data_IF_339820924337
#
_entry.id   IF_339820924337
#
_cell.length_a   1.000
_cell.length_b   1.000
_cell.length_c   1.000
_cell.angle_alpha   90.00
_cell.angle_beta   90.00
_cell.angle_gamma   90.00
#
_symmetry.space_group_name_H-M   'P 1'
#
loop_
_entity.id
_entity.type
_entity.pdbx_description
1 polymer ?
#
# COMPACT_ATOMS: atom_id res chain seq x y z
N UNK A 1 -3.16 3.67 -11.91
CA UNK A 1 -3.95 3.32 -13.23
C UNK A 1 -2.31 3.21 -14.57
N UNK A 2 -1.52 3.67 -14.16
CA UNK A 2 -0.42 3.69 -15.32
C UNK A 2 0.51 2.63 -14.94
N UNK A 3 0.76 2.46 -13.83
CA UNK A 3 1.51 1.36 -13.53
C UNK A 3 0.78 0.11 -13.68
N UNK A 4 0.22 -0.35 -14.29
CA UNK A 4 -1.14 -2.04 -14.34
C UNK A 4 -1.20 -1.55 -15.84
N UNK A 5 -0.14 -2.47 -16.30
CA UNK A 5 -0.16 -2.79 -17.79
C UNK A 5 -1.58 -3.08 -18.38
N UNK A 6 -2.71 -3.35 -17.98
CA UNK A 6 -3.47 -3.31 -18.44
C UNK A 6 -4.56 -1.97 -19.35
N UNK A 7 -3.89 -1.26 -18.33
CA UNK A 7 -4.25 0.29 -19.05
C UNK A 7 -3.76 0.78 -20.40
N UNK A 8 -2.51 -0.54 -21.31
CA UNK A 8 -1.78 0.43 -22.19
C UNK A 8 -0.54 1.59 -22.25
N UNK A 9 -0.58 1.87 -20.99
CA UNK A 9 0.59 3.20 -20.31
C UNK A 9 1.65 2.26 -21.08
N UNK A 10 2.92 3.16 -21.00
CA UNK A 10 4.21 2.80 -21.80
C UNK A 10 5.08 2.31 -20.58
N UNK A 11 4.79 2.85 -19.55
CA UNK A 11 5.17 2.15 -18.30
C UNK A 11 5.29 0.77 -17.91
N UNK A 12 3.69 0.28 -18.12
CA UNK A 12 3.33 -1.28 -18.25
C UNK A 12 3.66 -1.73 -19.30
N UNK A 13 4.12 -1.46 -20.08
CA UNK A 13 4.96 -2.33 -21.22
C UNK A 13 6.41 -3.01 -20.64
N UNK A 14 7.10 -1.63 -20.28
CA UNK A 14 8.42 -2.23 -19.13
C UNK A 14 7.96 -2.97 -17.95
N UNK A 15 7.67 -2.89 -16.97
CA UNK A 15 7.25 -3.56 -16.01
C UNK A 15 5.38 -3.89 -15.95
N UNK A 16 5.49 -4.63 -16.68
CA UNK A 16 3.85 -5.82 -16.72
C UNK A 16 3.31 -6.05 -15.48
N UNK A 17 2.09 -6.38 -15.28
CA UNK A 17 1.45 -6.64 -14.61
C UNK A 17 0.52 -7.78 -14.54
N UNK A 18 1.07 -8.87 -15.25
CA UNK A 18 0.30 -9.94 -15.80
C UNK A 18 -0.72 -10.84 -15.03
N UNK A 19 -0.76 -10.91 -13.47
CA UNK A 19 -1.55 -11.17 -12.69
C UNK A 19 -2.79 -10.79 -12.43
N UNK A 20 -2.00 -9.07 -12.11
CA UNK A 20 -3.20 -8.10 -11.98
C UNK A 20 -4.32 -8.19 -13.12
N UNK A 21 -3.35 -8.47 -14.41
CA UNK A 21 -4.26 -7.83 -16.06
C UNK A 21 -5.07 -9.03 -16.08
N UNK A 22 -5.14 -10.05 -15.61
CA UNK A 22 -5.89 -11.28 -15.55
C UNK A 22 -6.79 -10.92 -15.03
N UNK A 23 -6.99 -9.80 -14.17
CA UNK A 23 -8.34 -10.13 -13.55
C UNK A 23 -9.15 -9.10 -13.99
N UNK A 24 -8.58 -8.28 -15.07
CA UNK A 24 -9.50 -7.41 -16.00
C UNK A 24 -9.56 -8.41 -17.39
N UNK A 25 -8.70 -9.12 -17.92
CA UNK A 25 -9.13 -9.79 -18.84
C UNK A 25 -10.20 -11.20 -18.75
N UNK A 26 -10.44 -11.36 -17.47
CA UNK A 26 -11.33 -12.70 -17.08
C UNK A 26 -12.72 -11.92 -16.40
N UNK A 27 -12.53 -10.52 -16.16
CA UNK A 27 -13.81 -10.06 -15.56
C UNK A 27 -14.08 -8.52 -16.71
N UNK A 28 -13.91 -7.23 -15.44
CA UNK A 28 -13.64 -6.15 -16.45
C UNK A 28 -13.06 -4.86 -16.08
N UNK A 29 -12.98 -4.10 -16.61
CA UNK A 29 -11.64 -2.88 -16.61
C UNK A 29 -12.29 -1.38 -16.54
N UNK A 30 -12.51 -0.89 -15.49
CA UNK A 30 -12.80 0.69 -15.29
C UNK A 30 -12.17 1.54 -15.87
N UNK A 31 -12.92 1.92 -16.67
CA UNK A 31 -12.09 3.26 -17.91
C UNK A 31 -12.00 4.56 -16.75
N UNK A 32 -13.38 4.72 -15.97
CA UNK A 32 -13.44 6.44 -14.92
C UNK A 32 -14.36 5.91 -13.79
N UNK A 33 -13.60 5.33 -13.19
CA UNK A 33 -13.62 5.36 -11.95
C UNK A 33 -12.90 5.91 -10.75
N UNK A 34 -13.81 6.52 -9.68
CA UNK A 34 -13.61 7.76 -9.00
C UNK A 34 -13.59 7.49 -7.59
N UNK A 35 -12.52 7.81 -6.68
CA UNK A 35 -12.53 7.76 -5.49
C UNK A 35 -13.07 8.69 -4.51
N UNK A 36 -14.05 8.87 -3.67
CA UNK A 36 -14.97 10.01 -3.00
C UNK A 36 -14.13 10.48 -2.03
N UNK A 37 -12.73 10.36 -1.41
CA UNK A 37 -11.90 10.88 -1.00
C UNK A 37 -10.41 10.33 -1.42
N UNK A 38 -9.04 11.07 -1.96
CA UNK A 38 -8.05 10.39 -2.29
C UNK A 38 -7.20 10.50 -1.35
N UNK A 39 -7.53 10.46 0.11
CA UNK A 39 -6.22 9.88 0.99
C UNK A 39 -6.82 8.93 1.86
N UNK A 40 -6.27 8.45 2.87
CA UNK A 40 -5.80 6.73 2.95
C UNK A 40 -7.13 6.46 3.75
N UNK A 41 -6.95 6.52 4.78
CA UNK A 41 -8.45 6.34 6.23
C UNK A 41 -9.90 6.70 5.51
N UNK A 42 -9.87 8.17 4.85
CA UNK A 42 -11.41 8.42 4.39
C UNK A 42 -11.81 7.31 3.45
N UNK A 43 -10.78 7.29 2.28
CA UNK A 43 -10.65 6.59 0.97
C UNK A 43 -11.15 5.16 1.82
N UNK A 44 -10.89 4.14 2.53
CA UNK A 44 -11.39 2.81 3.30
C UNK A 44 -12.68 3.16 3.65
N UNK A 45 -12.90 3.96 4.79
CA UNK A 45 -14.13 4.74 5.28
C UNK A 45 -15.13 4.52 4.54
N UNK A 46 -15.04 5.32 3.00
CA UNK A 46 -16.21 5.34 2.42
C UNK A 46 -16.46 3.90 1.46
N UNK A 47 -15.35 3.23 1.71
CA UNK A 47 -15.06 1.76 0.72
C UNK A 47 -16.39 1.13 1.86
N UNK A 48 -15.80 1.03 2.79
CA UNK A 48 -16.64 0.27 4.10
C UNK A 48 -17.81 0.81 4.37
N UNK A 49 -18.41 1.66 4.35
CA UNK A 49 -19.73 2.55 4.46
C UNK A 49 -20.80 2.51 3.16
N UNK A 50 -20.22 2.64 1.60
CA UNK A 50 -20.49 3.35 0.83
C UNK A 50 -21.01 4.37 0.82
N UNK A 51 -20.78 5.39 1.98
CA UNK A 51 -20.73 7.04 2.42
C UNK A 51 -19.72 8.33 1.98
N UNK A 52 -19.78 8.67 1.39
CA UNK A 52 -19.18 10.21 1.30
C UNK A 52 -18.68 10.44 2.40
N UNK A 53 -17.60 10.97 2.64
CA UNK A 53 -16.38 11.46 4.33
C UNK A 53 -17.20 11.90 5.09
N UNK A 54 -17.84 12.84 4.53
CA UNK A 54 -18.90 13.66 5.12
C UNK A 54 -20.08 13.17 5.83
N UNK A 55 -20.67 12.23 5.24
CA UNK A 55 -21.77 11.35 5.47
C UNK A 55 -21.21 10.00 6.54
N UNK A 56 -19.98 9.31 6.56
CA UNK A 56 -19.89 8.57 7.27
C UNK A 56 -18.89 9.32 8.65
N UNK A 57 -18.31 10.20 8.63
CA UNK A 57 -17.68 10.93 9.87
C UNK A 57 -16.24 10.80 9.32
N UNK A 58 -15.55 10.30 8.82
CA UNK A 58 -14.00 9.93 8.86
C UNK A 58 -13.41 10.67 7.50
N UNK A 59 -13.11 12.07 7.75
CA UNK A 59 -12.76 13.27 6.87
C UNK A 59 -11.09 13.45 6.36
N UNK A 60 -10.43 12.55 7.47
CA UNK A 60 -8.96 13.28 7.80
C UNK A 60 -7.85 11.69 8.40
N UNK A 61 -6.76 11.04 8.13
CA UNK A 61 -6.16 10.52 9.01
C UNK A 61 -6.03 10.53 10.12
N UNK A 62 -5.99 11.88 11.00
CA UNK A 62 -5.69 12.27 11.75
C UNK A 62 -6.86 12.39 13.10
N UNK A 63 -7.98 11.78 12.73
CA UNK A 63 -9.37 11.74 13.27
C UNK A 63 -9.37 11.08 14.68
N UNK A 64 -10.57 11.14 15.34
CA UNK A 64 -10.91 10.28 16.20
C UNK A 64 -10.72 9.03 15.21
N UNK A 65 -10.95 7.19 16.13
CA UNK A 65 -11.05 6.11 15.05
C UNK A 65 -12.27 6.08 14.33
N UNK A 66 -12.45 5.35 13.28
CA UNK A 66 -13.08 5.20 12.16
C UNK A 66 -14.99 4.50 13.29
N UNK A 67 -15.95 5.25 13.11
CA UNK A 67 -16.99 4.61 13.96
C UNK A 67 -17.05 3.16 13.47
N UNK A 68 -17.30 2.31 14.26
CA UNK A 68 -17.43 0.83 13.92
C UNK A 68 -18.67 0.54 14.02
N UNK A 69 -19.73 1.57 14.80
CA UNK A 69 -21.36 1.04 14.81
C UNK A 69 -21.61 1.44 13.43
N UNK A 70 -21.06 1.77 13.04
CA UNK A 70 -22.07 2.07 11.40
C UNK A 70 -21.96 0.91 10.58
N UNK A 71 -23.47 0.73 9.60
CA UNK A 71 -23.57 0.13 9.10
C UNK A 71 -22.15 -0.07 7.94
N UNK A 72 -21.32 -1.41 7.53
CA UNK A 72 -20.63 -1.49 7.22
C UNK A 72 -21.07 -2.72 5.69
N UNK A 73 -20.10 -2.76 4.68
CA UNK A 73 -20.43 -3.74 3.66
C UNK A 73 -20.28 -5.01 4.63
N UNK A 74 -18.76 -5.32 5.37
CA UNK A 74 -18.65 -6.56 6.02
C UNK A 74 -19.84 -7.14 6.77
N UNK A 75 -20.74 -5.75 8.02
CA UNK A 75 -21.60 -6.17 9.10
C UNK A 75 -22.60 -6.90 8.00
N UNK A 76 -23.66 -6.68 6.69
CA UNK A 76 -24.47 -6.58 5.71
C UNK A 76 -23.96 -8.06 5.58
N UNK A 77 -23.17 -8.37 4.61
CA UNK A 77 -22.61 -9.68 4.13
C UNK A 77 -22.43 -11.22 5.62
N UNK A 78 -21.88 -10.69 7.05
CA UNK A 78 -22.25 -11.39 8.15
C UNK A 78 -23.16 -12.10 8.37
N UNK A 79 -23.97 -11.17 8.58
CA UNK A 79 -25.53 -10.89 8.56
C UNK A 79 -26.20 -11.64 7.71
N UNK A 80 -25.97 -11.50 6.77
CA UNK A 80 -26.45 -12.73 5.54
C UNK A 80 -25.67 -14.10 5.13
N UNK A 81 -24.70 -14.41 6.58
CA UNK A 81 -24.34 -15.85 6.14
C UNK A 81 -22.98 -15.97 5.71
N UNK A 82 -22.14 -14.93 5.37
CA UNK A 82 -20.73 -14.80 4.73
C UNK A 82 -19.70 -15.05 5.67
N UNK A 83 -19.16 -15.56 5.81
CA UNK A 83 -17.49 -15.42 6.53
C UNK A 83 -17.12 -14.26 5.87
N UNK A 84 -16.51 -13.28 7.11
CA UNK A 84 -15.74 -12.44 7.01
C UNK A 84 -14.31 -11.95 7.16
N UNK A 85 -13.53 -11.60 6.33
CA UNK A 85 -12.10 -11.57 7.00
C UNK A 85 -11.31 -10.25 6.48
N UNK A 86 -10.70 -9.80 7.08
CA UNK A 86 -9.73 -8.48 6.53
C UNK A 86 -8.33 -8.97 6.74
N UNK A 87 -7.32 -8.90 5.76
CA UNK A 87 -5.87 -9.31 6.34
C UNK A 87 -4.98 -7.86 5.55
N UNK A 88 -4.16 -7.28 6.54
CA UNK A 88 -3.43 -6.26 6.00
C UNK A 88 -3.50 -5.21 6.58
N UNK A 89 -3.29 -4.27 5.85
CA UNK A 89 -3.39 -2.46 6.14
C UNK A 89 -4.88 -2.40 6.48
N UNK A 90 -5.34 -1.89 7.81
CA UNK A 90 -6.57 -0.63 8.01
C UNK A 90 -6.47 0.30 8.07
N UNK A 91 -5.77 1.03 8.71
CA UNK A 91 -5.79 2.58 8.66
C UNK A 91 -6.58 3.13 9.53
N UNK A 92 -7.47 3.22 9.94
CA UNK A 92 -9.34 3.78 10.71
C UNK A 92 -8.80 3.72 12.24
N UNK A 93 -7.54 3.59 12.57
CA UNK A 93 -7.59 3.76 13.92
C UNK A 93 -8.40 2.96 14.83
N UNK A 94 -9.38 2.70 14.69
CA UNK A 94 -10.13 1.68 15.59
C UNK A 94 -10.07 0.41 15.01
N UNK A 95 -10.40 -0.83 15.64
CA UNK A 95 -10.50 -2.23 15.50
C UNK A 95 -11.62 -2.16 14.49
N UNK A 96 -10.88 -3.36 14.13
CA UNK A 96 -12.11 -3.64 12.29
C UNK A 96 -13.33 -4.15 13.31
N UNK A 97 -14.57 -3.87 12.79
CA UNK A 97 -15.75 -4.63 12.94
C UNK A 97 -16.52 -5.58 11.86
N UNK A 98 -17.36 -6.11 12.23
CA UNK A 98 -18.08 -6.99 11.30
C UNK A 98 -17.28 -8.02 10.59
N UNK A 99 -16.08 -8.55 11.21
CA UNK A 99 -15.15 -9.59 10.46
C UNK A 99 -14.97 -10.33 11.60
N UNK A 100 -15.43 -11.77 11.02
CA UNK A 100 -15.20 -12.88 11.75
C UNK A 100 -13.70 -13.35 11.87
N UNK A 101 -12.41 -12.43 11.11
CA UNK A 101 -11.30 -13.01 11.24
C UNK A 101 -10.60 -11.50 10.89
N UNK A 102 -9.44 -11.04 11.62
CA UNK A 102 -9.12 -9.80 11.39
C UNK A 102 -7.31 -9.62 11.96
N UNK A 103 -6.97 -9.54 11.03
CA UNK A 103 -4.83 -9.05 11.24
C UNK A 103 -4.53 -8.56 10.32
N UNK A 104 -4.33 -7.11 11.12
CA UNK A 104 -4.04 -6.07 10.13
C UNK A 104 -2.60 -5.49 10.56
N UNK A 105 -2.38 -4.39 10.00
CA UNK A 105 -1.12 -3.62 10.24
C UNK A 105 -0.96 -2.48 11.18
N UNK A 106 0.05 -2.67 12.18
CA UNK A 106 -0.14 -1.03 12.79
C UNK A 106 -0.04 0.12 11.75
N UNK A 107 -0.79 1.40 12.05
CA UNK A 107 -1.24 2.03 11.37
C UNK A 107 -0.67 1.89 10.03
N UNK A 108 0.48 2.65 8.98
CA UNK A 108 0.38 2.41 8.30
C UNK A 108 1.32 1.22 7.37
N UNK A 109 1.82 0.46 8.99
CA UNK A 109 2.82 -0.61 8.54
C UNK A 109 3.88 -0.28 8.03
N UNK A 110 5.11 -1.16 8.46
CA UNK A 110 6.23 -1.11 7.87
C UNK A 110 6.17 -2.53 6.98
N UNK A 111 7.26 -1.88 5.50
CA UNK A 111 7.90 -3.14 4.85
C UNK A 111 8.34 -3.98 4.96
N UNK A 112 9.63 -4.15 6.04
CA UNK A 112 10.52 -4.99 6.21
C UNK A 112 9.97 -5.37 7.96
N UNK A 113 9.41 -6.62 8.74
CA UNK A 113 9.52 -7.24 9.61
C UNK A 113 8.11 -6.22 10.63
N UNK A 114 6.78 -6.36 9.77
CA UNK A 114 6.20 -5.68 10.56
C UNK A 114 5.28 -5.86 11.54
N UNK A 115 4.93 -4.88 12.22
CA UNK A 115 3.79 -5.45 13.16
C UNK A 115 2.94 -5.67 12.87
N UNK A 116 1.97 -6.66 13.41
CA UNK A 116 0.19 -7.34 12.85
C UNK A 116 -0.21 -7.21 14.19
N UNK A 117 -1.59 -6.93 14.44
CA UNK A 117 -2.19 -6.23 15.30
C UNK A 117 -3.65 -7.39 14.99
N UNK A 118 -4.10 -8.08 16.13
CA UNK A 118 -5.27 -9.48 15.99
C UNK A 118 -6.23 -8.86 16.92
N UNK A 119 -6.93 -9.39 17.64
CA UNK A 119 -8.00 -9.30 18.52
C UNK A 119 -7.19 -9.29 19.87
N UNK A 120 -6.52 -10.36 20.30
CA UNK A 120 -5.45 -10.73 21.33
C UNK A 120 -4.25 -9.60 21.41
N UNK A 121 -3.79 -9.81 20.43
CA UNK A 121 -2.21 -9.36 20.77
C UNK A 121 -1.25 -8.67 19.27
N UNK A 122 -0.16 -7.78 19.73
CA UNK A 122 0.49 -6.77 18.56
C UNK A 122 2.05 -7.64 18.82
N UNK A 123 2.22 -8.21 17.53
CA UNK A 123 3.23 -8.99 17.35
C UNK A 123 4.21 -8.77 16.28
N UNK A 124 5.42 -8.78 16.29
CA UNK A 124 6.20 -8.48 15.02
C UNK A 124 6.31 -9.51 14.14
N UNK A 125 6.43 -9.99 13.08
CA UNK A 125 6.57 -10.83 12.16
C UNK A 125 8.00 -10.78 11.09
N UNK A 126 8.66 -11.80 11.31
CA UNK A 126 9.82 -11.20 10.18
C UNK A 126 9.70 -11.71 8.82
N UNK A 127 9.80 -10.40 8.41
CA UNK A 127 9.84 -10.93 6.49
C UNK A 127 9.14 -9.84 6.12
N UNK A 128 9.09 -9.46 4.69
CA UNK A 128 8.32 -8.53 3.75
C UNK A 128 6.90 -8.75 4.08
N UNK A 129 6.43 -7.27 3.78
CA UNK A 129 5.07 -7.10 4.53
C UNK A 129 3.86 -7.88 3.29
N UNK A 130 4.40 -7.52 1.62
CA UNK A 130 3.42 -8.34 0.45
C UNK A 130 3.33 -9.50 0.65
N UNK A 131 4.60 -9.80 1.17
CA UNK A 131 4.76 -11.46 1.20
C UNK A 131 4.07 -12.46 2.49
N UNK A 132 3.96 -11.82 3.69
CA UNK A 132 3.33 -11.85 4.62
C UNK A 132 2.32 -11.85 4.92
N UNK A 133 1.55 -10.93 4.49
CA UNK A 133 -0.31 -10.30 3.97
C UNK A 133 -0.72 -11.60 2.90
N UNK A 134 -0.01 -11.74 2.18
CA UNK A 134 -0.14 -13.28 0.86
C UNK A 134 -0.51 -14.60 1.68
N UNK A 135 0.80 -14.65 2.52
CA UNK A 135 0.70 -16.15 3.26
C UNK A 135 -0.24 -15.97 4.04
N UNK A 136 -0.94 -14.70 4.81
CA UNK A 136 -1.89 -15.21 5.86
C UNK A 136 -3.12 -15.33 4.87
N UNK A 137 -3.61 -14.76 3.39
CA UNK A 137 -4.45 -14.67 3.05
C UNK A 137 -4.58 -16.06 2.63
N UNK A 138 -3.60 -16.73 2.51
CA UNK A 138 -3.79 -18.32 1.61
C UNK A 138 -3.78 -18.96 3.20
N UNK A 139 -3.03 -18.85 3.99
CA UNK A 139 -3.80 -19.86 5.21
C UNK A 139 -4.92 -19.43 5.95
N UNK A 140 -5.37 -18.06 5.45
CA UNK A 140 -6.89 -18.48 6.00
C UNK A 140 -7.90 -18.67 4.97
N UNK A 141 -7.44 -19.00 3.87
CA UNK A 141 -8.36 -19.63 2.46
C UNK A 141 -8.37 -20.85 2.59
N UNK A 142 -6.63 -21.28 3.11
CA UNK A 142 -7.15 -22.76 2.72
C UNK A 142 -7.79 -23.25 4.29
N UNK A 143 -7.48 -23.09 4.98
CA UNK A 143 -8.11 -22.98 5.88
C UNK A 143 -10.22 -23.47 6.19
N UNK A 144 -10.32 -23.07 4.93
CA UNK A 144 -11.52 -22.54 4.62
C UNK A 144 -11.96 -24.02 3.81
N UNK A 145 -10.85 -24.89 3.05
CA UNK A 145 -11.38 -25.94 2.62
C UNK A 145 -12.42 -27.17 2.71
N UNK A 146 -13.32 -27.19 2.01
CA UNK A 146 -14.50 -27.79 2.57
C UNK A 146 -15.17 -27.52 3.39
N UNK A 147 -15.92 -26.31 3.46
CA UNK A 147 -16.66 -25.35 3.93
C UNK A 147 -17.22 -24.84 3.22
N UNK A 148 -18.65 -24.88 2.89
CA UNK A 148 -19.59 -24.36 1.95
C UNK A 148 -20.26 -23.14 1.90
N UNK A 149 -19.73 -22.24 3.70
CA UNK A 149 -20.33 -21.09 3.92
C UNK A 149 -19.49 -20.14 2.57
N UNK A 150 -20.37 -19.16 2.12
CA UNK A 150 -19.95 -18.21 1.47
C UNK A 150 -18.76 -17.24 2.15
N UNK A 151 -17.94 -16.63 1.43
CA UNK A 151 -16.82 -15.69 2.41
C UNK A 151 -16.54 -14.31 1.65
N UNK A 152 -16.25 -13.23 2.27
CA UNK A 152 -16.05 -11.89 1.75
C UNK A 152 -14.34 -11.49 2.61
N UNK A 153 -13.12 -11.67 1.63
CA UNK A 153 -11.89 -11.71 2.04
C UNK A 153 -11.70 -9.73 1.55
N UNK A 154 -11.37 -8.81 2.40
CA UNK A 154 -10.18 -7.44 2.17
C UNK A 154 -8.64 -8.02 2.37
N UNK A 155 -8.11 -8.05 1.10
CA UNK A 155 -6.90 -8.43 1.27
C UNK A 155 -6.12 -7.49 1.03
N UNK A 156 -5.25 -6.50 1.99
CA UNK A 156 -4.83 -4.85 2.03
C UNK A 156 -3.62 -4.97 2.23
N UNK A 157 -3.03 -4.82 0.84
CA UNK A 157 -1.33 -4.31 0.84
C UNK A 157 -1.25 -2.96 1.27
N UNK A 158 0.15 -3.00 2.13
CA UNK A 158 1.08 -1.72 1.97
C UNK A 158 1.30 -0.89 0.99
N UNK A 159 2.29 -1.85 -0.19
CA UNK A 159 2.18 -1.30 -1.28
C UNK A 159 1.45 -1.04 -2.44
N UNK A 160 1.62 -0.02 -2.98
CA UNK A 160 2.72 0.86 -3.38
C UNK A 160 2.86 2.05 -2.21
N UNK A 161 2.46 2.57 -0.84
CA UNK A 161 2.98 3.51 -0.41
C UNK A 161 3.71 4.04 -0.29
N UNK A 162 4.30 5.15 0.32
CA UNK A 162 5.44 6.08 0.45
C UNK A 162 6.33 5.14 1.49
N UNK A 163 7.34 4.37 1.66
CA UNK A 163 8.61 5.03 1.16
C UNK A 163 9.04 3.94 0.10
N UNK A 164 7.85 2.85 -0.61
CA UNK A 164 8.46 2.33 -1.97
C UNK A 164 9.67 1.48 -1.38
N UNK A 165 10.00 1.07 -0.46
CA UNK A 165 10.62 -0.13 -0.27
C UNK A 165 10.93 -1.57 -0.86
N UNK A 166 11.21 -2.02 -1.85
CA UNK A 166 10.86 -3.02 -2.82
C UNK A 166 11.47 -4.47 -1.59
N UNK A 167 10.96 -5.45 -2.03
CA UNK A 167 11.67 -6.62 -1.69
C UNK A 167 12.84 -7.46 -2.09
N UNK A 168 13.65 -7.61 -1.47
CA UNK A 168 15.08 -7.86 -1.80
C UNK A 168 15.86 -8.39 -2.92
N UNK A 169 14.39 -9.56 -3.44
CA UNK A 169 14.60 -9.95 -4.69
C UNK A 169 14.32 -9.34 -5.95
N UNK A 170 14.11 -8.07 -5.54
CA UNK A 170 13.71 -6.74 -6.85
C UNK A 170 14.72 -6.04 -6.67
N UNK A 171 15.67 -5.60 -5.98
CA UNK A 171 16.82 -4.57 -5.50
C UNK A 171 17.15 -4.00 -7.01
N UNK A 172 17.48 -5.34 -8.07
CA UNK A 172 18.25 -4.89 -9.16
C UNK A 172 17.51 -5.36 -10.39
N UNK A 173 16.13 -5.32 -9.99
CA UNK A 173 15.27 -5.78 -11.26
C UNK A 173 15.38 -4.88 -12.50
N UNK A 174 15.56 -4.00 -12.61
CA UNK A 174 14.92 -2.59 -13.01
C UNK A 174 16.44 -1.78 -13.40
N UNK A 175 18.01 -2.31 -12.67
CA UNK A 175 18.92 -1.33 -12.53
C UNK A 175 19.31 -0.97 -13.82
N UNK A 176 19.15 -1.86 -15.55
CA UNK A 176 19.43 -1.42 -16.73
C UNK A 176 18.41 -1.08 -17.39
N UNK A 177 17.74 -0.30 -17.29
CA UNK A 177 16.06 -0.73 -17.51
C UNK A 177 15.54 1.03 -17.88
N UNK A 178 15.98 1.91 -18.52
CA UNK A 178 15.27 3.27 -18.92
C UNK A 178 13.86 2.95 -19.32
N UNK A 179 12.97 3.54 -18.24
CA UNK A 179 11.45 3.93 -18.16
C UNK A 179 10.85 4.97 -19.34
N UNK A 180 10.14 4.69 -19.82
CA UNK A 180 9.66 6.08 -20.80
C UNK A 180 8.71 7.20 -19.62
N UNK A 181 9.57 8.49 -20.13
CA UNK A 181 8.93 9.47 -19.78
C UNK A 181 7.49 9.84 -20.68
N UNK A 182 6.55 10.03 -19.66
CA UNK A 182 5.68 10.53 -20.79
C UNK A 182 5.45 11.65 -21.09
N UNK A 183 4.58 12.36 -22.24
CA UNK A 183 5.04 13.49 -22.75
C UNK A 183 4.75 14.85 -21.99
N UNK A 184 4.13 14.71 -21.12
CA UNK A 184 4.03 15.95 -20.23
C UNK A 184 4.62 15.62 -19.09
N UNK A 185 5.76 15.20 -18.95
CA UNK A 185 6.95 14.99 -17.73
C UNK A 185 7.43 16.30 -17.21
N UNK A 186 7.52 17.03 -18.21
CA UNK A 186 8.07 18.36 -17.87
C UNK A 186 7.15 19.54 -17.84
N UNK A 187 5.41 19.54 -17.65
CA UNK A 187 4.75 20.08 -18.24
C UNK A 187 4.72 21.48 -16.82
N UNK A 188 4.62 22.53 -16.91
CA UNK A 188 4.34 23.28 -15.67
C UNK A 188 3.00 23.61 -15.38
N UNK A 189 2.16 22.82 -15.66
CA UNK A 189 0.44 23.10 -15.76
C UNK A 189 -0.02 24.43 -15.64
N UNK A 190 0.57 24.68 -16.82
CA UNK A 190 -0.26 26.52 -17.31
C UNK A 190 -1.51 26.13 -17.49
N UNK A 191 -2.13 27.08 -16.77
CA UNK A 191 -4.09 27.12 -16.74
C UNK A 191 -4.33 26.14 -15.93
N UNK A 192 -3.73 25.40 -14.73
CA UNK A 192 -4.31 24.52 -14.06
C UNK A 192 -3.95 24.31 -12.96
N UNK A 193 -4.38 26.00 -12.24
CA UNK A 193 -4.24 26.24 -10.90
C UNK A 193 -3.23 25.08 -9.90
N UNK A 194 -4.81 24.17 -9.68
CA UNK A 194 -4.88 22.96 -8.65
C UNK A 194 -3.95 22.02 -8.57
N UNK A 195 -3.11 22.33 -10.30
CA UNK A 195 -2.45 21.08 -10.18
C UNK A 195 -0.63 22.11 -10.15
N UNK A 196 -0.73 23.32 -10.32
CA UNK A 196 0.67 24.31 -10.28
C UNK A 196 0.72 24.32 -8.69
N UNK A 197 0.02 24.48 -8.10
CA UNK A 197 -0.06 25.08 -6.54
C UNK A 197 0.10 23.74 -5.87
N UNK A 198 -0.26 22.49 -6.41
CA UNK A 198 -0.41 21.01 -5.45
C UNK A 198 1.70 20.64 -4.69
N UNK A 199 1.41 20.29 -3.63
CA UNK A 199 2.94 20.09 -3.44
C UNK A 199 3.24 18.43 -3.40
N UNK A 200 3.21 18.22 -4.69
CA UNK A 200 3.69 16.26 -5.46
C UNK A 200 4.97 16.48 -6.68
N UNK A 201 5.60 17.93 -6.46
CA UNK A 201 7.08 17.66 -6.95
C UNK A 201 7.98 16.96 -7.26
N UNK A 202 8.53 16.05 -8.03
CA UNK A 202 9.85 15.22 -7.66
C UNK A 202 11.13 15.87 -7.18
N UNK A 203 11.17 17.30 -7.83
CA UNK A 203 12.45 17.93 -7.67
C UNK A 203 11.93 18.81 -6.39
N UNK A 204 11.18 19.38 -5.72
CA UNK A 204 10.88 19.79 -4.77
C UNK A 204 10.04 19.08 -3.33
N UNK A 205 9.77 18.33 -3.46
CA UNK A 205 8.59 17.53 -2.66
C UNK A 205 9.05 16.27 -2.38
N UNK A 206 9.79 15.55 -3.07
CA UNK A 206 10.36 14.03 -2.92
C UNK A 206 11.52 14.25 -2.24
N UNK A 207 12.20 13.74 -1.47
CA UNK A 207 13.71 13.01 -0.73
C UNK A 207 14.25 12.41 -0.87
N UNK A 208 15.39 12.46 -2.02
CA UNK A 208 16.23 11.61 -2.53
C UNK A 208 16.86 10.13 -1.76
N UNK A 209 17.54 10.36 -0.70
CA UNK A 209 17.37 9.25 0.19
C UNK A 209 15.68 8.69 0.43
N UNK A 210 14.72 8.68 0.83
CA UNK A 210 13.65 8.35 1.36
C UNK A 210 12.93 7.97 0.37
N UNK A 211 12.16 8.76 -0.50
CA UNK A 211 11.78 8.05 -1.69
C UNK A 211 12.78 7.66 -2.65
N UNK A 212 13.74 8.18 -3.37
CA UNK A 212 14.40 8.08 -4.69
C UNK A 212 15.27 6.99 -4.06
N UNK A 213 15.73 6.24 -3.14
CA UNK A 213 16.99 5.76 -2.63
C UNK A 213 18.66 6.45 -3.14
N UNK A 214 18.23 7.52 -3.72
CA UNK A 214 19.63 8.56 -3.94
C UNK A 214 20.33 8.74 -2.83
N UNK A 215 22.00 8.60 -3.24
CA UNK A 215 22.79 8.58 -2.35
C UNK A 215 23.95 10.26 -2.95
N UNK A 216 23.42 11.39 -2.94
CA UNK A 216 23.62 12.09 -3.84
C UNK A 216 24.40 13.45 -2.81
N UNK A 217 25.85 13.07 -3.18
CA UNK A 217 27.16 14.10 -2.33
C UNK A 217 26.81 13.95 -0.06
N UNK A 218 25.93 12.60 -0.18
CA UNK A 218 26.48 11.79 1.26
C UNK A 218 27.49 11.38 1.51
N UNK A 219 27.99 11.35 2.80
CA UNK A 219 28.52 10.15 3.45
C UNK A 219 27.79 9.16 3.83
N UNK A 220 28.79 7.94 4.11
CA UNK A 220 28.10 6.95 4.54
C UNK A 220 27.54 7.23 6.19
N UNK A 221 27.84 8.04 6.84
CA UNK A 221 27.25 8.31 8.25
C UNK A 221 26.41 8.80 8.04
N UNK A 222 25.80 10.14 7.32
CA UNK A 222 24.95 11.09 6.83
C UNK A 222 23.31 10.07 6.49
N UNK A 223 23.85 8.85 5.80
CA UNK A 223 23.06 8.33 5.08
C UNK A 223 22.05 7.43 6.41
N UNK A 224 22.79 7.25 7.18
CA UNK A 224 22.38 6.41 8.93
C UNK A 224 20.97 7.81 9.73
N UNK A 225 21.22 8.81 8.98
CA UNK A 225 20.23 10.10 9.92
C UNK A 225 19.11 10.65 9.13
N UNK A 226 19.63 10.98 7.72
CA UNK A 226 18.44 11.81 7.05
C UNK A 226 17.47 10.58 6.36
N UNK A 227 16.19 11.22 6.09
CA UNK A 227 15.24 10.67 6.65
C UNK A 227 15.05 8.88 5.97
N UNK A 228 16.17 8.28 5.71
CA UNK A 228 16.24 7.56 5.09
C UNK A 228 16.10 6.26 6.34
N UNK A 229 16.74 6.09 7.03
CA UNK A 229 17.04 4.81 8.33
C UNK A 229 15.92 4.77 8.94
N UNK A 230 15.26 5.98 9.64
CA UNK A 230 14.16 6.11 10.51
C UNK A 230 12.75 5.53 10.01
N UNK A 231 12.47 5.65 8.59
CA UNK A 231 11.39 5.38 7.94
C UNK A 231 11.42 3.42 7.75
N UNK A 232 12.46 2.66 7.47
CA UNK A 232 12.97 1.70 6.84
C UNK A 232 13.73 0.99 7.50
N UNK A 233 14.70 1.63 7.59
CA UNK A 233 15.87 0.31 7.94
C UNK A 233 15.53 -0.05 8.89
N UNK A 234 15.06 0.91 10.25
CA UNK A 234 14.89 0.45 11.78
C UNK A 234 13.94 -0.28 11.45
N UNK A 235 13.49 -0.79 11.08
CA UNK A 235 12.30 -2.37 10.80
C UNK A 235 13.47 -3.04 10.36
N UNK A 236 14.70 -3.70 9.53
CA UNK A 236 15.37 -4.55 8.93
C UNK A 236 16.13 -4.77 10.11
N UNK A 237 16.45 -6.12 9.88
CA UNK A 237 17.62 -7.08 10.60
C UNK A 237 18.53 -6.69 10.36
N UNK A 238 19.75 -6.46 10.76
CA UNK A 238 21.27 -6.12 10.89
C UNK A 238 21.92 -6.43 8.91
N UNK A 239 21.65 -7.87 8.54
CA UNK A 239 21.90 -8.28 7.49
C UNK A 239 20.85 -8.14 6.86
N UNK A 240 19.94 -7.96 6.66
CA UNK A 240 18.61 -7.16 5.43
C UNK A 240 19.37 -5.80 5.16
N UNK A 241 19.64 -5.23 6.28
CA UNK A 241 20.16 -3.91 6.35
C UNK A 241 21.40 -3.73 5.48
N UNK A 242 22.55 -4.35 5.90
CA UNK A 242 23.35 -4.34 5.05
C UNK A 242 23.25 -4.76 3.29
N UNK A 243 22.32 -5.53 3.18
CA UNK A 243 22.18 -5.99 1.48
C UNK A 243 21.35 -5.13 1.09
N UNK A 244 20.44 -4.29 1.59
CA UNK A 244 19.87 -2.76 1.11
C UNK A 244 20.65 -2.08 1.15
N UNK A 245 21.44 -1.63 2.01
CA UNK A 245 22.65 -0.65 1.66
C UNK A 245 23.82 -1.10 0.40
N UNK A 246 24.69 -1.89 0.91
CA UNK A 246 25.01 -2.54 -0.44
C UNK A 246 24.50 -2.30 -2.17
N UNK A 247 23.01 -2.79 -1.90
CA UNK A 247 22.24 -2.27 -3.44
C UNK A 247 22.25 -1.13 -3.70
N UNK A 248 22.05 -0.01 -3.03
CA UNK A 248 21.70 1.43 -3.22
C UNK A 248 22.48 1.93 -2.86
N UNK A 249 23.60 2.07 -2.26
CA UNK A 249 24.69 2.93 -2.25
C UNK A 249 25.79 3.71 -3.20
N UNK A 250 25.64 2.85 -4.41
CA UNK A 250 26.07 2.92 -5.50
C UNK A 250 25.41 3.85 -6.70
N UNK A 251 24.03 3.65 -6.35
CA UNK A 251 23.36 4.38 -7.48
C UNK A 251 23.29 5.65 -7.67
N UNK A 252 23.68 6.77 -8.10
CA UNK A 252 23.82 7.81 -8.50
C UNK A 252 22.77 8.32 -10.11
#
# INVERSE_FOLDING_TARGET
RQAMSIYGHPIGKVAPTPNIDRIGHEGAVFQNNYCCNSISGPSRAAILTGKHSHKNGFMKNWAKGFDGTQQTLPKILQANGYETAVIGKWHLISKPTGFDHWMILDDQGEYCNPHFITENDTTRHLGYVTDLITKYTEEWLDGRKGKNKPFFLMMHHKAVHRNWVPAERHYHLYEHTTFPLPDNYFDVYEGRYAAQMQKMNIYCDMYEGHDLKMVTGMDSDSLLFDPWPHAFLGTMEPDECCRFLDAYRDRN
#
